data_IF_070019150297
#
_entry.id   IF_070019150297
#
_cell.length_a   1.000
_cell.length_b   1.000
_cell.length_c   1.000
_cell.angle_alpha   90.00
_cell.angle_beta   90.00
_cell.angle_gamma   90.00
#
_symmetry.space_group_name_H-M   'P 1'
#
loop_
_entity.id
_entity.type
_entity.pdbx_description
1 polymer ?
#
# COMPACT_ATOMS: atom_id res chain seq x y z
N UNK A 1 -8.55 -18.87 -11.42
CA UNK A 1 -9.31 -17.80 -10.58
C UNK A 1 -7.74 -16.89 -9.87
N UNK A 2 -6.83 -17.53 -9.88
CA UNK A 2 -5.70 -16.81 -8.69
C UNK A 2 -5.18 -15.38 -9.27
N UNK A 3 -5.52 -14.76 -10.85
CA UNK A 3 -5.16 -13.93 -10.81
C UNK A 3 -5.85 -12.47 -11.03
N UNK A 4 -6.61 -12.55 -10.29
CA UNK A 4 -7.58 -11.10 -9.76
C UNK A 4 -6.99 -10.93 -8.14
N UNK A 5 -6.99 -11.66 -7.79
CA UNK A 5 -6.67 -11.51 -5.89
C UNK A 5 -5.23 -10.91 -5.72
N UNK A 6 -4.04 -11.23 -6.91
CA UNK A 6 -2.74 -10.79 -6.58
C UNK A 6 -2.85 -9.16 -7.32
N UNK A 7 -3.60 -9.08 -7.84
CA UNK A 7 -3.88 -7.85 -8.64
C UNK A 7 -4.66 -6.76 -8.21
N UNK A 8 -5.34 -6.96 -7.35
CA UNK A 8 -5.98 -6.29 -5.94
C UNK A 8 -5.28 -5.77 -4.98
N UNK A 9 -4.42 -6.79 -4.42
CA UNK A 9 -3.07 -6.70 -3.59
C UNK A 9 -2.33 -5.99 -3.85
N UNK A 10 -1.09 -6.06 -5.10
CA UNK A 10 -0.28 -4.58 -5.97
C UNK A 10 -1.02 -3.68 -6.12
N UNK A 11 -2.05 -3.62 -6.25
CA UNK A 11 -3.01 -2.23 -6.85
C UNK A 11 -2.78 -1.28 -5.32
N UNK A 12 -3.25 -1.90 -3.87
CA UNK A 12 -3.29 -1.62 -2.60
C UNK A 12 -2.14 -0.59 -1.88
N UNK A 13 -0.74 -1.93 -2.72
CA UNK A 13 0.30 -1.89 -1.83
C UNK A 13 0.89 -0.59 -2.68
N UNK A 14 0.63 -0.75 -4.42
CA UNK A 14 1.35 0.60 -5.11
C UNK A 14 0.84 1.48 -4.36
N UNK A 15 -0.59 1.40 -4.02
CA UNK A 15 -1.32 2.91 -3.44
C UNK A 15 -0.62 3.22 -2.37
N UNK A 16 -0.27 2.46 -1.45
CA UNK A 16 -0.26 2.95 -0.17
C UNK A 16 1.48 3.08 -0.56
N UNK A 17 2.06 2.66 -1.36
CA UNK A 17 4.09 3.17 -1.29
C UNK A 17 3.42 4.59 -1.73
N UNK A 18 2.95 4.86 -3.09
CA UNK A 18 3.23 6.28 -3.96
C UNK A 18 2.26 7.54 -2.41
N UNK A 19 1.75 7.13 -1.63
CA UNK A 19 0.66 7.97 -0.90
C UNK A 19 1.73 7.96 0.11
N UNK A 20 2.81 6.58 1.32
CA UNK A 20 4.03 7.47 2.17
C UNK A 20 4.84 7.98 1.21
N UNK A 21 4.81 8.38 -0.11
CA UNK A 21 6.33 8.88 -0.29
C UNK A 21 5.83 10.06 -0.76
N UNK A 22 4.42 10.44 -1.05
CA UNK A 22 3.82 11.82 -1.42
C UNK A 22 3.76 12.66 0.32
N UNK A 23 3.49 11.69 1.54
CA UNK A 23 3.09 12.29 2.51
C UNK A 23 4.60 12.45 2.97
N UNK A 24 5.96 11.75 2.50
CA UNK A 24 7.33 11.80 3.10
C UNK A 24 7.99 12.68 2.12
N UNK A 25 7.52 12.95 1.19
CA UNK A 25 8.06 14.18 0.64
C UNK A 25 7.84 15.46 1.28
N UNK A 26 6.52 15.61 1.73
CA UNK A 26 5.42 17.10 2.24
C UNK A 26 6.59 16.79 3.56
N UNK A 27 6.76 16.04 4.40
CA UNK A 27 7.10 16.41 5.98
C UNK A 27 8.29 15.97 6.34
N UNK A 28 9.46 16.02 4.96
CA UNK A 28 10.99 15.85 5.04
C UNK A 28 11.38 14.24 5.52
N UNK A 29 10.55 13.69 6.03
CA UNK A 29 10.73 11.92 6.63
C UNK A 29 10.01 10.52 5.46
N UNK A 30 10.86 10.81 4.56
CA UNK A 30 10.41 9.85 3.72
C UNK A 30 10.41 8.74 3.94
N UNK A 31 11.61 7.79 4.96
CA UNK A 31 11.87 6.47 5.18
C UNK A 31 10.50 5.86 6.17
N UNK A 32 10.30 7.19 6.60
CA UNK A 32 8.75 6.48 8.11
C UNK A 32 7.79 6.18 6.98
N UNK A 33 7.57 7.49 6.45
CA UNK A 33 6.00 7.73 5.72
C UNK A 33 6.29 6.26 4.95
N UNK A 34 7.28 6.34 3.83
CA UNK A 34 7.03 5.12 3.16
C UNK A 34 6.72 4.13 3.70
N UNK A 35 7.23 3.48 4.98
CA UNK A 35 7.29 2.43 5.65
C UNK A 35 5.80 2.09 6.28
N UNK A 36 5.28 3.49 6.69
CA UNK A 36 3.64 3.58 7.17
C UNK A 36 2.76 3.41 5.60
N UNK A 37 3.21 4.18 4.76
CA UNK A 37 2.20 4.04 3.40
C UNK A 37 2.25 2.22 2.84
N UNK A 38 3.45 1.89 2.77
CA UNK A 38 3.10 0.53 2.02
C UNK A 38 2.98 -0.58 3.15
N UNK A 39 3.48 -0.16 4.77
CA UNK A 39 2.27 -1.32 5.32
C UNK A 39 0.96 -0.92 5.85
N UNK A 40 0.07 0.21 5.60
CA UNK A 40 -0.88 0.43 5.26
C UNK A 40 -1.68 0.03 3.59
N UNK A 41 -0.71 0.12 2.81
CA UNK A 41 -1.32 -0.30 1.85
C UNK A 41 -1.29 -1.88 1.88
N UNK A 42 -0.29 -2.43 1.91
CA UNK A 42 -0.44 -4.52 1.78
C UNK A 42 -1.75 -4.72 2.91
N UNK A 43 -1.74 -3.67 4.26
CA UNK A 43 -2.77 -4.44 5.15
C UNK A 43 -4.13 -4.53 4.28
N UNK A 44 -4.53 -3.22 3.97
CA UNK A 44 -5.55 -2.86 3.85
C UNK A 44 -5.62 -3.97 1.76
N UNK A 45 -4.89 -3.74 1.29
CA UNK A 45 -5.39 -5.05 0.21
C UNK A 45 -5.54 -6.43 0.72
N UNK A 46 -4.76 -7.04 1.99
CA UNK A 46 -4.99 -8.32 2.42
C UNK A 46 -6.24 -8.36 3.07
N UNK A 47 -6.39 -7.94 4.03
CA UNK A 47 -8.05 -7.22 4.32
C UNK A 47 -9.37 -7.35 3.13
N UNK A 48 -8.53 -6.75 1.73
CA UNK A 48 -9.46 -7.16 1.03
C UNK A 48 -9.37 -8.23 0.10
N UNK A 49 -8.42 -8.61 0.30
CA UNK A 49 -8.63 -9.90 -0.63
C UNK A 49 -9.23 -11.30 0.44
N UNK A 50 -8.93 -10.92 1.80
CA UNK A 50 -9.52 -11.98 2.78
C UNK A 50 -11.33 -12.06 2.89
N UNK A 51 -11.68 -10.22 2.22
CA UNK A 51 -13.17 -10.41 2.43
C UNK A 51 -14.05 -10.29 0.85
N UNK A 52 -13.11 -11.42 -0.26
CA UNK A 52 -13.13 -11.79 -1.44
C UNK A 52 -14.14 -13.12 -2.00
#
# INVERSE_FOLDING_TARGET
>A
MKKEEHSIFVKYLIIGVVAGLLLGLFMDDVGLWISLGTSTGAAVGYQKMERK
#
